data_IF_680572257034
#
_entry.id   IF_680572257034
#
_cell.length_a   1.000
_cell.length_b   1.000
_cell.length_c   1.000
_cell.angle_alpha   90.00
_cell.angle_beta   90.00
_cell.angle_gamma   90.00
#
_symmetry.space_group_name_H-M   'P 1'
#
loop_
_entity.id
_entity.type
_entity.pdbx_description
1 polymer ?
#
# COMPACT_ATOMS: atom_id res chain seq x y z
N UNK A 1 1.99 -1.70 -6.11
CA UNK A 1 0.85 -0.96 -5.94
C UNK A 1 1.85 0.57 -5.43
N UNK A 2 2.59 1.26 -4.72
CA UNK A 2 3.15 2.34 -5.31
C UNK A 2 3.72 2.98 -6.96
N UNK A 3 3.90 2.10 -7.49
CA UNK A 3 4.16 2.61 -9.18
C UNK A 3 3.01 2.54 -9.77
N UNK A 4 1.79 1.28 -9.91
CA UNK A 4 0.81 1.64 -10.20
C UNK A 4 -0.04 2.99 -9.71
N UNK A 5 -0.35 3.20 -8.78
CA UNK A 5 -0.92 4.35 -7.98
C UNK A 5 -0.20 5.66 -8.59
N UNK A 6 1.00 6.17 -9.25
CA UNK A 6 1.50 7.34 -9.36
C UNK A 6 1.28 6.83 -11.28
N UNK A 7 1.85 6.07 -11.68
CA UNK A 7 1.04 6.07 -13.12
C UNK A 7 0.07 6.16 -13.73
N UNK A 8 -1.11 5.85 -12.66
CA UNK A 8 -2.66 5.57 -13.63
C UNK A 8 -3.56 6.79 -12.82
N UNK A 9 -3.14 7.38 -11.78
CA UNK A 9 -3.44 8.25 -10.62
C UNK A 9 -2.95 9.62 -9.91
N UNK A 10 -1.41 9.64 -11.22
CA UNK A 10 -0.82 10.56 -10.86
C UNK A 10 -0.54 11.54 -9.22
N UNK A 11 -0.77 10.13 -8.36
CA UNK A 11 -0.38 10.83 -6.59
C UNK A 11 0.91 10.28 -6.47
N UNK A 12 1.66 11.45 -5.96
CA UNK A 12 3.02 10.68 -5.64
C UNK A 12 2.68 9.51 -4.55
N UNK A 13 3.76 8.34 -4.53
CA UNK A 13 3.75 7.33 -3.75
C UNK A 13 4.67 6.09 -3.78
N UNK A 14 5.16 6.02 -2.50
CA UNK A 14 6.83 5.48 -2.40
C UNK A 14 6.47 4.26 -1.55
N UNK A 15 7.22 3.04 -2.14
CA UNK A 15 7.07 2.05 -1.44
C UNK A 15 8.64 1.71 -0.76
N UNK A 16 8.84 1.52 0.81
CA UNK A 16 9.46 1.43 1.59
C UNK A 16 9.43 -0.07 2.62
N UNK A 17 10.73 -1.02 3.06
CA UNK A 17 10.30 -2.04 3.84
C UNK A 17 9.63 -1.00 5.29
N UNK A 18 8.77 -1.77 5.97
CA UNK A 18 8.63 -0.88 7.15
C UNK A 18 8.56 -0.08 8.26
N UNK A 19 10.32 -0.85 8.43
CA UNK A 19 10.82 -0.42 9.75
C UNK A 19 11.81 0.70 8.91
N UNK A 20 11.70 1.22 7.78
CA UNK A 20 12.62 2.28 6.91
C UNK A 20 11.94 3.64 7.48
N UNK A 21 10.50 3.80 7.37
CA UNK A 21 10.07 4.46 7.48
C UNK A 21 10.86 5.88 9.15
N UNK A 22 11.17 4.72 10.12
CA UNK A 22 11.84 5.78 11.07
C UNK A 22 12.86 6.46 10.27
N UNK A 23 13.42 6.26 9.18
CA UNK A 23 14.85 6.82 8.70
C UNK A 23 14.64 8.10 7.81
N UNK A 24 13.22 8.76 7.79
CA UNK A 24 13.03 10.23 7.43
C UNK A 24 11.70 9.88 7.28
N UNK A 25 10.73 9.12 6.90
CA UNK A 25 8.93 8.96 6.18
C UNK A 25 8.27 9.51 7.06
N UNK A 26 8.90 9.01 8.47
CA UNK A 26 8.04 8.88 9.81
C UNK A 26 7.76 10.63 9.39
N UNK A 27 8.59 11.51 9.64
CA UNK A 27 8.60 13.01 10.06
C UNK A 27 7.25 13.29 8.55
N UNK A 28 6.61 12.91 7.59
CA UNK A 28 5.58 13.61 6.64
C UNK A 28 4.08 12.68 7.69
N UNK A 29 4.48 11.95 8.42
CA UNK A 29 2.81 11.42 8.77
C UNK A 29 1.87 12.44 9.72
N UNK A 30 0.89 12.30 8.77
CA UNK A 30 -0.23 13.82 9.97
C UNK A 30 -1.59 12.46 9.50
N UNK A 31 -2.76 13.13 10.26
CA UNK A 31 -4.17 12.65 9.65
C UNK A 31 -4.45 12.69 7.95
N UNK A 32 -3.54 13.57 7.13
CA UNK A 32 -3.99 13.45 6.15
C UNK A 32 -3.31 12.75 4.94
N UNK A 33 -2.13 12.10 5.34
CA UNK A 33 -1.21 11.04 4.69
C UNK A 33 -1.62 9.60 5.14
N UNK A 34 -2.65 9.12 3.87
CA UNK A 34 -2.30 7.68 4.43
C UNK A 34 -1.27 6.85 4.45
N UNK A 35 -1.39 5.68 4.85
CA UNK A 35 -0.05 4.95 5.03
C UNK A 35 -0.57 3.28 4.37
N UNK A 36 -0.05 2.81 3.26
CA UNK A 36 -0.48 1.37 3.36
C UNK A 36 0.52 0.60 3.81
N UNK A 37 -0.18 -0.52 4.21
CA UNK A 37 0.63 -1.56 5.12
C UNK A 37 0.57 -2.64 4.04
N UNK A 38 1.53 -3.80 3.61
CA UNK A 38 1.29 -5.12 3.68
C UNK A 38 1.38 -5.98 4.57
N UNK A 39 0.90 -5.85 5.61
CA UNK A 39 0.73 -7.17 6.94
C UNK A 39 0.07 -8.53 6.44
N UNK A 40 0.58 -8.91 5.71
CA UNK A 40 0.26 -10.76 5.14
C UNK A 40 1.09 -11.42 6.75
N UNK A 41 0.13 -12.35 7.03
CA UNK A 41 0.81 -13.61 7.78
C UNK A 41 1.83 -14.00 7.53
N UNK A 42 3.36 -13.49 7.78
CA UNK A 42 4.65 -13.96 7.41
C UNK A 42 5.52 -13.84 8.77
N UNK A 43 7.15 -14.41 8.48
CA UNK A 43 8.60 -14.27 9.64
C UNK A 43 8.38 -12.71 10.11
N UNK A 44 8.08 -11.64 9.31
CA UNK A 44 8.37 -10.63 9.73
C UNK A 44 7.10 -9.67 10.15
N UNK A 45 5.48 -10.36 10.08
CA UNK A 45 4.56 -9.84 10.85
C UNK A 45 4.63 -8.90 12.07
N UNK A 46 4.94 -9.38 12.88
CA UNK A 46 5.06 -8.45 13.74
C UNK A 46 5.78 -7.23 14.26
N UNK A 47 7.16 -7.49 13.72
CA UNK A 47 7.47 -6.46 13.13
C UNK A 47 6.78 -5.13 12.17
N UNK A 48 5.62 -5.52 11.99
CA UNK A 48 5.12 -4.80 10.48
C UNK A 48 3.83 -4.11 11.68
N UNK A 49 3.59 -5.13 12.34
CA UNK A 49 2.35 -4.77 13.21
C UNK A 49 3.04 -3.84 14.35
N UNK A 50 4.02 -3.93 14.75
CA UNK A 50 4.67 -2.82 15.73
C UNK A 50 4.91 -1.21 14.62
N UNK A 51 5.30 -1.47 13.72
CA UNK A 51 5.14 -0.30 12.84
C UNK A 51 4.13 0.28 12.18
N UNK A 52 3.16 -0.60 12.61
CA UNK A 52 1.64 0.00 11.94
C UNK A 52 1.02 0.61 13.61
N UNK A 53 1.54 0.43 14.62
CA UNK A 53 1.19 0.81 16.04
C UNK A 53 1.85 2.46 15.88
N UNK A 54 3.45 2.17 15.61
CA UNK A 54 4.33 3.68 15.08
C UNK A 54 3.40 4.88 15.08
N UNK A 55 2.66 4.31 13.83
CA UNK A 55 2.31 5.22 12.25
C UNK A 55 0.64 5.96 13.19
N UNK A 56 0.00 5.00 13.91
CA UNK A 56 -1.26 5.73 14.58
C UNK A 56 -1.61 6.49 15.32
N UNK A 57 -0.18 6.07 16.36
CA UNK A 57 0.34 6.87 17.92
C UNK A 57 0.35 7.87 16.86
N UNK A 58 0.79 8.73 16.17
CA UNK A 58 1.23 9.63 15.34
C UNK A 58 -0.25 10.33 14.43
N UNK A 59 -1.33 9.48 14.48
CA UNK A 59 -2.21 10.10 14.36
C UNK A 59 -2.29 9.69 12.49
N UNK A 60 -1.36 8.98 11.97
CA UNK A 60 -1.62 8.85 10.65
C UNK A 60 -3.12 7.80 10.24
N UNK A 61 -3.49 8.03 8.70
CA UNK A 61 -4.22 6.82 8.40
C UNK A 61 -3.49 5.44 8.04
N UNK A 62 -4.25 4.44 9.08
CA UNK A 62 -3.83 3.22 8.28
C UNK A 62 -4.70 2.40 7.53
N UNK A 63 -4.32 2.03 5.50
CA UNK A 63 -4.81 1.03 5.38
C UNK A 63 -4.18 -0.11 5.14
N UNK A 64 -4.64 -1.44 5.25
CA UNK A 64 -3.83 -2.35 5.47
C UNK A 64 -4.28 -3.64 4.34
N UNK A 65 -3.34 -4.10 3.54
CA UNK A 65 -3.13 -5.82 2.90
C UNK A 65 -3.20 -6.64 4.10
N UNK A 66 -4.05 -7.65 4.49
CA UNK A 66 -3.71 -8.60 6.01
C UNK A 66 -4.44 -9.89 5.44
N UNK A 67 -3.72 -11.07 5.94
CA UNK A 67 -4.67 -12.10 5.80
C UNK A 67 -5.12 -12.18 6.59
N UNK A 68 -6.60 -13.36 5.97
CA UNK A 68 -7.64 -13.56 6.62
C UNK A 68 -7.46 -14.12 8.23
N UNK A 69 -8.11 -13.72 9.40
CA UNK A 69 -8.35 -13.64 10.43
C UNK A 69 -7.20 -12.85 11.39
N UNK A 70 -6.69 -11.79 10.52
CA UNK A 70 -5.41 -11.50 11.54
C UNK A 70 -6.20 -9.98 12.26
N UNK A 71 -6.89 -10.09 13.05
CA UNK A 71 -7.83 -9.07 14.18
C UNK A 71 -6.83 -8.22 14.64
N UNK A 72 -5.38 -8.50 14.65
CA UNK A 72 -4.83 -7.27 15.35
C UNK A 72 -4.48 -6.38 14.51
N UNK A 73 -4.14 -6.73 12.93
CA UNK A 73 -3.74 -6.08 12.39
C UNK A 73 -5.03 -5.00 11.46
N UNK A 74 -6.52 -5.42 11.67
CA UNK A 74 -7.63 -5.42 11.42
C UNK A 74 -7.95 -3.87 12.29
N UNK A 75 -7.89 -4.46 13.62
CA UNK A 75 -7.81 -3.35 14.63
C UNK A 75 -7.17 -2.22 14.43
N UNK A 76 -5.71 -2.21 13.83
CA UNK A 76 -5.17 -0.89 13.96
C UNK A 76 -5.31 -0.41 12.73
N UNK A 77 -5.73 -0.50 11.88
CA UNK A 77 -6.54 -0.37 10.32
C UNK A 77 -7.69 0.44 10.57
N UNK A 78 -7.91 1.64 9.24
CA UNK A 78 -9.15 2.06 9.02
C UNK A 78 -9.82 1.58 8.00
N UNK A 79 -8.90 0.86 7.03
CA UNK A 79 -9.61 0.10 6.36
C UNK A 79 -9.13 -1.03 6.18
N UNK A 80 -9.25 -2.44 5.64
CA UNK A 80 -8.80 -3.11 5.46
C UNK A 80 -8.99 -4.10 3.90
N UNK A 81 -7.63 -4.46 2.87
CA UNK A 81 -8.11 -5.66 1.93
C UNK A 81 -7.43 -7.05 2.89
N UNK A 82 -8.67 -7.61 2.57
CA UNK A 82 -8.75 -9.15 2.60
C UNK A 82 -7.74 -10.25 1.94
N UNK A 83 -6.67 -10.84 2.28
CA UNK A 83 -6.26 -11.79 1.12
C UNK A 83 -6.04 -13.15 1.67
N UNK A 84 -6.44 -14.39 1.12
CA UNK A 84 -6.89 -15.56 1.74
C UNK A 84 -5.30 -15.59 2.15
N UNK A 85 -5.17 -16.70 3.16
CA UNK A 85 -3.80 -17.61 3.55
C UNK A 85 -3.20 -18.71 3.15
N UNK A 86 -1.98 -18.25 2.14
CA UNK A 86 -1.29 -19.46 1.65
C UNK A 86 -0.12 -19.12 1.94
N UNK A 87 0.80 -20.29 1.71
CA UNK A 87 2.68 -20.17 1.60
C UNK A 87 3.10 -18.95 1.52
N UNK A 88 4.07 -18.32 2.64
CA UNK A 88 4.60 -17.11 2.16
C UNK A 88 5.16 -16.66 1.33
N UNK A 89 5.84 -17.98 0.07
CA UNK A 89 6.40 -17.59 -1.06
C UNK A 89 5.45 -16.97 -1.97
N UNK A 90 4.11 -17.29 -1.92
CA UNK A 90 2.60 -16.46 -2.81
C UNK A 90 2.22 -15.79 -1.89
N UNK A 91 2.48 -15.13 -1.30
CA UNK A 91 1.80 -13.88 -0.29
C UNK A 91 2.13 -12.28 -1.11
N UNK A 92 3.31 -12.19 -1.94
CA UNK A 92 3.61 -11.27 -2.83
C UNK A 92 2.32 -11.20 -4.15
N UNK A 93 2.37 -12.56 -4.85
CA UNK A 93 1.04 -12.51 -5.73
C UNK A 93 -0.25 -12.07 -5.21
N UNK A 94 -0.59 -12.50 -4.21
CA UNK A 94 -2.15 -12.32 -3.44
C UNK A 94 -2.22 -11.10 -2.81
N UNK A 95 -1.48 -10.12 -2.77
CA UNK A 95 -0.92 -8.71 -1.90
C UNK A 95 -1.17 -7.63 -2.63
N UNK A 96 -0.47 -8.45 -4.25
CA UNK A 96 -0.47 -7.49 -5.19
C UNK A 96 -1.70 -6.87 -6.21
N UNK A 97 -2.50 -8.01 -5.59
CA UNK A 97 -4.26 -8.02 -6.12
C UNK A 97 -5.30 -6.81 -5.58
N UNK A 98 -4.98 -6.91 -4.59
CA UNK A 98 -5.86 -5.70 -3.68
C UNK A 98 -5.05 -4.65 -4.44
N UNK A 99 -3.34 -4.07 -3.97
CA UNK A 99 -2.88 -3.02 -4.54
C UNK A 99 -2.99 -2.74 -5.97
N UNK A 100 -3.31 -3.25 -6.62
CA UNK A 100 -3.66 -2.79 -8.00
C UNK A 100 -4.95 -2.68 -8.29
N UNK A 101 -5.97 -3.35 -7.48
CA UNK A 101 -7.41 -2.59 -7.39
C UNK A 101 -7.29 -1.40 -6.94
N UNK A 102 -6.52 -1.05 -5.65
CA UNK A 102 -6.57 0.29 -5.05
C UNK A 102 -6.27 1.16 -6.29
N UNK A 103 -5.12 0.63 -6.57
CA UNK A 103 -4.52 2.17 -7.86
C UNK A 103 -5.52 2.56 -9.18
N UNK A 104 -6.36 1.16 -9.43
CA UNK A 104 -7.25 1.51 -10.39
C UNK A 104 -8.75 2.37 -9.91
N UNK A 105 -9.18 1.60 -8.43
CA UNK A 105 -10.09 2.81 -8.26
C UNK A 105 -10.19 4.04 -8.15
N UNK A 106 -8.72 4.26 -7.08
CA UNK A 106 -8.54 5.65 -6.87
C UNK A 106 -8.39 6.76 -7.97
N UNK A 107 -7.59 5.82 -9.50
CA UNK A 107 -7.78 6.52 -10.90
C UNK A 107 -8.75 7.00 -11.78
N UNK A 108 -9.73 6.13 -11.29
CA UNK A 108 -11.40 6.20 -11.99
C UNK A 108 -12.40 7.60 -10.45
N UNK A 109 -11.49 7.43 -9.50
CA UNK A 109 -12.25 8.00 -8.79
C UNK A 109 -11.95 9.52 -9.01
N UNK A 110 -10.51 9.96 -9.54
CA UNK A 110 -10.12 11.21 -10.17
C UNK A 110 -10.38 11.67 -11.45
N UNK A 111 -10.64 10.44 -12.16
CA UNK A 111 -11.18 10.82 -13.31
C UNK A 111 -10.28 10.60 -14.90
N UNK A 112 -9.29 9.92 -14.06
CA UNK A 112 -8.16 9.73 -14.87
C UNK A 112 -8.52 8.40 -16.10
N UNK A 113 -7.85 8.66 -16.74
CA UNK A 113 -7.62 7.40 -18.47
C UNK A 113 -6.85 6.55 -18.17
N UNK A 114 -7.41 5.40 -17.51
CA UNK A 114 -6.09 4.34 -16.11
C UNK A 114 -5.81 3.45 -17.63
N UNK A 115 -6.24 3.76 -18.50
CA UNK A 115 -6.25 2.74 -19.92
C UNK A 115 -4.99 3.32 -20.16
N UNK A 116 -4.86 4.37 -20.75
CA UNK A 116 -4.01 5.37 -21.30
C UNK A 116 -3.27 6.75 -20.54
N UNK A 117 -2.81 6.10 -19.65
CA UNK A 117 -1.88 7.17 -18.68
C UNK A 117 -1.28 7.72 -19.46
N UNK A 118 -1.23 9.31 -19.09
CA UNK A 118 -0.21 10.32 -19.82
C UNK A 118 0.75 10.17 -19.53
N UNK A 119 2.22 10.34 -20.15
CA UNK A 119 3.22 10.48 -20.20
C UNK A 119 3.79 9.27 -20.21
N UNK A 120 3.40 7.96 -20.39
CA UNK A 120 3.71 6.37 -20.36
C UNK A 120 3.29 5.73 -21.65
N UNK A 121 3.88 5.72 -22.33
CA UNK A 121 4.02 4.33 -23.97
C UNK A 121 4.56 3.48 -23.77
N UNK A 122 4.55 2.34 -24.79
CA UNK A 122 5.32 0.74 -24.65
C UNK A 122 6.39 1.17 -25.20
N UNK A 123 6.56 2.01 -25.83
CA UNK A 123 8.18 2.04 -26.07
C UNK A 123 8.33 3.65 -26.22
N UNK A 124 9.16 4.39 -25.38
CA UNK A 124 9.72 5.54 -25.34
C UNK A 124 10.63 5.58 -26.28
N UNK A 125 10.83 5.97 -27.80
CA UNK A 125 11.21 6.62 -28.79
C UNK A 125 11.78 7.72 -28.35
N UNK A 126 12.98 8.13 -28.47
CA UNK A 126 13.29 10.16 -28.16
C UNK A 126 13.68 9.84 -29.23
N UNK A 127 13.34 10.65 -29.90
CA UNK A 127 14.20 10.96 -31.57
C UNK A 127 14.67 12.28 -31.28
#
# INVERSE_FOLDING_TARGET
>A
GALKLKEISYIHAEGYPAAEMKHGPIALVDENLPVVFVATKDTYHDKVVSNMQEIKARKGRVISVITEGDELSASLSEDVMVVPEADEILAPMLSVIPLQLLAYYIGLAKGCDVDKPRNLAKSVTVE
#
